data_IF_190494881047
#
_entry.id   IF_190494881047
#
_cell.length_a   1.000
_cell.length_b   1.000
_cell.length_c   1.000
_cell.angle_alpha   90.00
_cell.angle_beta   90.00
_cell.angle_gamma   90.00
#
_symmetry.space_group_name_H-M   'P 1'
#
loop_
_entity.id
_entity.type
_entity.pdbx_description
1 polymer ?
#
# COMPACT_ATOMS: atom_id res chain seq x y z
N UNK A 1 30.69 0.42 2.65
CA UNK A 1 29.51 -0.45 2.85
C UNK A 1 29.41 -1.50 1.39
N UNK A 2 29.19 -2.80 1.16
CA UNK A 2 29.76 -3.40 0.02
C UNK A 2 28.61 -3.20 -1.07
N UNK A 3 28.85 -3.03 -1.99
CA UNK A 3 27.57 -1.93 -3.21
C UNK A 3 27.15 -3.12 -3.24
N UNK A 4 27.59 -4.71 -3.63
CA UNK A 4 26.86 -6.24 -3.74
C UNK A 4 25.77 -6.34 -3.04
N UNK A 5 25.87 -5.93 -1.43
CA UNK A 5 25.16 -6.36 -0.48
C UNK A 5 23.53 -6.23 -0.63
N UNK A 6 23.67 -3.98 -0.53
CA UNK A 6 22.79 -3.47 -1.15
C UNK A 6 22.15 -3.22 -2.37
N UNK A 7 22.52 -3.81 -3.73
CA UNK A 7 21.97 -4.62 -4.71
C UNK A 7 21.23 -5.70 -4.38
N UNK A 8 21.54 -6.38 -3.05
CA UNK A 8 20.65 -7.67 -3.37
C UNK A 8 19.51 -7.88 -2.30
N UNK A 9 19.77 -6.82 -1.48
CA UNK A 9 19.35 -6.48 -0.44
C UNK A 9 17.86 -5.58 -0.53
N UNK A 10 18.19 -4.34 -0.89
CA UNK A 10 16.83 -2.99 -1.19
C UNK A 10 16.16 -3.92 -1.93
N UNK A 11 16.29 -4.98 -3.68
CA UNK A 11 15.44 -5.19 -4.03
C UNK A 11 14.47 -6.07 -3.21
N UNK A 12 15.23 -6.95 -2.52
CA UNK A 12 14.09 -8.24 -1.59
C UNK A 12 13.63 -7.91 -0.87
N UNK A 13 14.17 -6.68 0.34
CA UNK A 13 12.94 -6.17 1.27
C UNK A 13 12.04 -5.44 0.40
N UNK A 14 12.06 -4.78 -0.46
CA UNK A 14 11.31 -4.17 -1.34
C UNK A 14 10.00 -4.92 -1.98
N UNK A 15 10.64 -6.39 -2.44
CA UNK A 15 9.79 -7.41 -2.82
C UNK A 15 8.78 -7.51 -1.34
N UNK A 16 9.39 -8.21 -0.18
CA UNK A 16 8.52 -8.17 0.94
C UNK A 16 7.93 -6.92 1.41
N UNK A 17 7.96 -6.22 1.56
CA UNK A 17 7.25 -4.82 1.88
C UNK A 17 5.80 -4.96 0.92
N UNK A 18 6.00 -5.40 -0.73
CA UNK A 18 4.95 -5.19 -1.20
C UNK A 18 4.53 -6.31 -1.29
N UNK A 19 4.42 -7.52 -1.14
CA UNK A 19 4.36 -8.35 -0.31
C UNK A 19 2.82 -8.57 0.38
N UNK A 20 3.61 -8.32 1.73
CA UNK A 20 3.14 -8.26 2.76
C UNK A 20 1.79 -7.03 2.36
N UNK A 21 1.91 -5.61 1.76
CA UNK A 21 1.15 -4.45 1.89
C UNK A 21 0.44 -5.33 1.04
N UNK A 22 0.25 -6.28 0.07
CA UNK A 22 -1.12 -6.17 -0.57
C UNK A 22 -1.67 -7.70 -0.27
N UNK A 23 -0.94 -8.43 0.27
CA UNK A 23 -1.78 -9.56 1.55
C UNK A 23 -2.73 -8.65 2.54
N UNK A 24 -2.13 -7.73 3.05
CA UNK A 24 -2.74 -7.36 4.00
C UNK A 24 -4.03 -6.56 3.20
N UNK A 25 -3.52 -5.56 2.41
CA UNK A 25 -5.09 -5.01 1.67
C UNK A 25 -6.00 -5.97 1.28
N UNK A 26 -5.94 -6.87 0.31
CA UNK A 26 -6.58 -7.84 -0.19
C UNK A 26 -7.42 -8.43 1.07
N UNK A 27 -7.29 -9.08 2.20
CA UNK A 27 -7.18 -9.34 3.43
C UNK A 27 -8.44 -8.33 4.10
N UNK A 28 -8.33 -6.75 3.86
CA UNK A 28 -9.22 -5.91 4.22
C UNK A 28 -10.28 -5.86 3.50
N UNK A 29 -10.20 -5.88 1.85
CA UNK A 29 -11.01 -6.00 0.93
C UNK A 29 -11.82 -6.98 0.95
N UNK A 30 -11.60 -8.04 1.26
CA UNK A 30 -12.27 -9.59 1.33
C UNK A 30 -13.24 -9.40 2.74
N UNK A 31 -12.33 -9.15 3.71
CA UNK A 31 -13.30 -8.74 5.03
C UNK A 31 -14.57 -7.97 4.70
N UNK A 32 -14.53 -6.64 4.18
CA UNK A 32 -14.91 -5.51 4.34
C UNK A 32 -16.05 -5.94 3.02
N UNK A 33 -16.32 -7.05 1.66
CA UNK A 33 -17.15 -7.25 0.81
C UNK A 33 -17.82 -7.91 1.41
N UNK A 34 -17.66 -8.74 2.32
CA UNK A 34 -18.29 -10.54 2.63
C UNK A 34 -18.25 -9.85 4.26
N UNK A 35 -17.91 -9.22 4.71
CA UNK A 35 -18.48 -9.59 6.28
C UNK A 35 -18.67 -7.93 7.10
N UNK A 36 -19.04 -7.17 6.01
CA UNK A 36 -19.72 -6.11 6.25
C UNK A 36 -20.95 -5.73 5.45
N UNK A 37 -21.98 -4.76 5.89
CA UNK A 37 -23.42 -4.41 5.67
C UNK A 37 -22.86 -3.39 3.97
N UNK A 38 -21.67 -3.16 3.91
CA UNK A 38 -21.19 -2.10 2.87
C UNK A 38 -21.06 -2.50 1.35
N UNK A 39 -20.79 -3.82 1.42
CA UNK A 39 -20.20 -4.94 0.47
C UNK A 39 -19.66 -4.31 -0.64
N UNK A 40 -19.51 -4.61 -1.59
CA UNK A 40 -19.20 -4.21 -2.98
C UNK A 40 -18.93 -2.56 -2.72
N UNK A 41 -19.83 -1.71 -1.92
CA UNK A 41 -19.82 -0.37 -2.10
C UNK A 41 -18.59 0.25 -1.26
N UNK A 42 -18.51 -0.64 0.00
CA UNK A 42 -17.26 -0.50 0.59
C UNK A 42 -16.00 -0.45 -0.07
N UNK A 43 -15.55 -1.34 -0.91
CA UNK A 43 -14.58 -2.08 -1.22
C UNK A 43 -14.00 -0.51 -2.38
N UNK A 44 -15.24 -0.33 -3.02
CA UNK A 44 -15.17 0.73 -4.19
C UNK A 44 -14.59 2.19 -3.84
N UNK A 45 -15.04 2.63 -2.02
CA UNK A 45 -15.17 4.16 -1.30
C UNK A 45 -13.59 3.43 -0.80
N UNK A 46 -13.39 2.58 -0.30
CA UNK A 46 -11.67 2.22 -0.13
C UNK A 46 -10.95 2.56 -0.90
N UNK A 47 -10.91 1.79 -1.85
CA UNK A 47 -10.35 2.16 -3.36
C UNK A 47 -10.31 3.62 -3.87
N UNK A 48 -11.36 3.75 -3.61
CA UNK A 48 -11.23 5.53 -4.24
C UNK A 48 -10.55 6.11 -3.25
N UNK A 49 -10.51 6.39 -1.66
CA UNK A 49 -9.85 6.69 -1.03
C UNK A 49 -8.26 6.61 -0.74
N UNK A 50 -7.69 5.26 -1.23
CA UNK A 50 -6.69 4.94 -1.51
C UNK A 50 -5.85 5.77 -2.64
N UNK A 51 -6.63 5.38 -4.02
CA UNK A 51 -6.34 6.10 -4.93
C UNK A 51 -5.69 7.54 -5.09
N UNK A 52 -6.94 8.37 -4.26
CA UNK A 52 -6.16 9.94 -4.31
C UNK A 52 -5.63 10.16 -3.12
N UNK A 53 -5.66 9.23 -2.10
CA UNK A 53 -4.67 9.82 -0.43
C UNK A 53 -3.44 9.43 -1.13
N UNK A 54 -2.80 8.62 -1.60
CA UNK A 54 -1.60 8.05 -2.23
C UNK A 54 -1.04 8.84 -2.81
N UNK A 55 -0.97 10.08 -3.71
CA UNK A 55 -0.40 10.77 -4.65
C UNK A 55 -0.44 12.06 -3.62
N UNK A 56 -1.63 12.27 -2.93
CA UNK A 56 -2.05 13.44 -1.73
C UNK A 56 -0.91 13.65 -0.88
N UNK A 57 -0.77 11.96 0.00
CA UNK A 57 0.30 12.12 1.06
C UNK A 57 1.77 12.09 0.34
N UNK A 58 2.19 11.76 -0.81
CA UNK A 58 3.60 11.67 -1.52
C UNK A 58 3.64 13.06 -1.77
N UNK A 59 2.94 13.41 -2.47
CA UNK A 59 2.83 15.33 -2.24
C UNK A 59 3.30 16.31 -1.34
N UNK A 60 2.89 15.64 0.49
CA UNK A 60 2.58 16.47 1.31
C UNK A 60 3.95 16.32 1.89
N UNK A 61 4.23 14.93 1.83
CA UNK A 61 5.67 14.66 2.51
C UNK A 61 6.90 15.30 1.68
N UNK A 62 6.93 15.29 0.37
CA UNK A 62 7.71 15.90 -0.60
C UNK A 62 7.93 17.53 -0.45
N UNK A 63 6.62 18.12 0.13
CA UNK A 63 6.77 19.30 0.76
C UNK A 63 7.26 19.97 1.83
N UNK A 64 7.25 18.73 2.58
CA UNK A 64 7.88 18.88 3.99
C UNK A 64 9.12 18.21 3.88
N UNK A 65 9.97 18.05 3.40
CA UNK A 65 11.63 17.14 3.31
C UNK A 65 12.16 17.79 2.42
N UNK A 66 11.54 19.00 1.20
CA UNK A 66 12.25 19.46 0.57
C UNK A 66 11.91 21.32 1.63
#
# INVERSE_FOLDING_TARGET
MNNFVLSILVPLTSFIAIAIYAIVLGYIFYQLHHHTPFGTWGVIVLGLVLLISTPLIAYYLEKRTN
#
